data_IF_868039788601
#
_entry.id   IF_868039788601
#
_cell.length_a   1.000
_cell.length_b   1.000
_cell.length_c   1.000
_cell.angle_alpha   90.00
_cell.angle_beta   90.00
_cell.angle_gamma   90.00
#
_symmetry.space_group_name_H-M   'P 1'
#
loop_
_entity.id
_entity.type
_entity.pdbx_description
1 polymer ?
#
# COMPACT_ATOMS: atom_id res chain seq x y z
N UNK A 1 -34.28 -2.54 31.25
CA UNK A 1 -32.73 -2.76 29.94
C UNK A 1 -32.42 -1.64 29.35
N UNK A 2 -30.96 -0.71 29.83
CA UNK A 2 -30.70 0.32 29.34
C UNK A 2 -29.68 0.06 28.15
N UNK A 3 -30.31 0.59 26.79
CA UNK A 3 -29.65 0.47 25.67
C UNK A 3 -28.38 1.84 26.22
N UNK A 4 -26.98 0.91 26.28
CA UNK A 4 -26.58 1.89 26.72
C UNK A 4 -26.27 2.72 25.03
N UNK A 5 -25.89 4.38 25.66
CA UNK A 5 -24.89 5.90 25.05
C UNK A 5 -24.60 4.80 23.94
N UNK A 6 -25.22 5.69 22.66
CA UNK A 6 -24.22 5.57 20.86
C UNK A 6 -22.72 4.95 21.31
N UNK A 7 -23.13 3.89 20.28
CA UNK A 7 -21.87 3.25 19.45
C UNK A 7 -20.58 4.13 19.10
N UNK A 8 -19.78 4.98 20.51
CA UNK A 8 -19.00 5.89 20.12
C UNK A 8 -18.12 5.21 19.44
N UNK A 9 -17.74 5.68 17.82
CA UNK A 9 -16.73 5.27 17.38
C UNK A 9 -15.60 5.71 17.80
N UNK A 10 -14.69 4.45 18.60
CA UNK A 10 -13.31 5.08 18.61
C UNK A 10 -12.60 4.96 17.71
N UNK A 11 -11.85 6.24 17.65
CA UNK A 11 -10.27 6.71 17.11
C UNK A 11 -9.68 6.98 17.31
N UNK A 12 -8.46 5.98 16.36
CA UNK A 12 -7.13 6.45 16.98
C UNK A 12 -6.19 7.16 16.27
N UNK A 13 -5.57 8.31 16.70
CA UNK A 13 -4.25 9.18 15.88
C UNK A 13 -3.03 8.69 16.34
N UNK A 14 -2.18 8.50 15.37
CA UNK A 14 -0.87 8.24 15.85
C UNK A 14 -0.19 9.27 15.23
N UNK A 15 0.69 9.92 15.57
CA UNK A 15 1.90 11.01 15.11
C UNK A 15 2.64 10.42 14.63
N UNK A 16 3.43 10.32 13.28
CA UNK A 16 4.35 9.89 12.40
C UNK A 16 5.44 10.78 13.04
N UNK A 17 6.66 10.21 12.97
CA UNK A 17 8.00 11.25 13.25
C UNK A 17 8.29 12.40 14.76
N UNK A 18 6.91 11.97 15.59
CA UNK A 18 7.08 12.64 16.55
C UNK A 18 8.20 12.05 17.90
N UNK A 19 8.26 10.59 17.13
CA UNK A 19 9.32 9.76 18.43
C UNK A 19 9.81 8.56 17.28
N UNK A 20 11.30 8.04 17.37
CA UNK A 20 11.90 7.21 17.14
C UNK A 20 11.47 6.05 16.66
N UNK A 21 10.24 5.74 16.72
CA UNK A 21 9.30 4.15 16.36
C UNK A 21 9.61 3.93 14.46
N UNK A 22 9.76 2.53 14.49
CA UNK A 22 9.43 2.20 13.09
C UNK A 22 7.75 1.97 12.79
N UNK A 23 7.92 2.23 11.80
CA UNK A 23 6.79 1.19 10.63
C UNK A 23 6.35 -0.08 11.19
N UNK A 24 6.86 -0.63 11.41
CA UNK A 24 6.68 -2.60 12.55
C UNK A 24 5.79 -1.93 13.08
N UNK A 25 6.20 -1.57 14.50
CA UNK A 25 6.16 -0.80 15.62
C UNK A 25 5.00 -0.25 15.51
N UNK A 26 4.13 0.61 14.79
CA UNK A 26 3.12 1.39 14.49
C UNK A 26 1.72 0.43 13.72
N UNK A 27 2.44 -0.04 13.20
CA UNK A 27 1.41 -1.26 12.27
C UNK A 27 1.01 -2.34 13.24
N UNK A 28 1.73 -3.00 13.27
CA UNK A 28 1.95 -4.06 15.40
C UNK A 28 0.22 -3.61 15.76
N UNK A 29 0.38 -2.29 16.77
CA UNK A 29 -0.40 -1.65 17.58
C UNK A 29 -1.55 -1.37 16.72
N UNK A 30 -1.45 -0.60 15.68
CA UNK A 30 -2.82 -0.92 14.68
C UNK A 30 -3.68 -2.05 14.08
N UNK A 31 -2.69 -3.30 14.32
CA UNK A 31 -3.37 -4.79 13.89
C UNK A 31 -4.01 -4.92 14.97
N UNK A 32 -3.02 -4.83 16.45
CA UNK A 32 -3.96 -5.15 17.77
C UNK A 32 -4.92 -4.34 17.88
N UNK A 33 -5.22 -3.50 17.72
CA UNK A 33 -6.44 -2.27 17.92
C UNK A 33 -7.16 -2.82 17.24
N UNK A 34 -7.26 -2.67 15.70
CA UNK A 34 -8.26 -4.24 15.12
C UNK A 34 -8.92 -5.21 15.96
N UNK A 35 -7.64 -5.90 15.68
CA UNK A 35 -7.96 -7.41 16.39
C UNK A 35 -9.04 -7.70 17.92
N UNK A 36 -8.02 -6.80 18.71
CA UNK A 36 -8.58 -6.92 20.11
C UNK A 36 -9.58 -5.60 20.66
N UNK A 37 -9.78 -4.73 20.02
CA UNK A 37 -10.63 -3.74 20.70
C UNK A 37 -11.41 -3.14 19.68
N UNK A 38 -11.52 -3.49 18.35
CA UNK A 38 -12.86 -3.47 17.15
C UNK A 38 -12.77 -2.10 16.66
N UNK A 39 -11.89 -1.81 16.80
CA UNK A 39 -10.96 -0.66 16.07
C UNK A 39 -11.59 -0.17 14.77
N UNK A 40 -12.40 0.53 14.38
CA UNK A 40 -12.98 0.69 13.14
C UNK A 40 -11.94 1.44 12.24
N UNK A 41 -10.90 2.41 12.41
CA UNK A 41 -10.04 3.21 11.99
C UNK A 41 -8.61 3.87 12.76
N UNK A 42 -8.13 3.53 12.41
CA UNK A 42 -6.61 4.31 12.64
C UNK A 42 -6.00 4.84 12.29
N UNK A 43 -5.61 6.58 12.20
CA UNK A 43 -5.27 7.68 11.59
C UNK A 43 -3.45 8.08 11.95
N UNK A 44 -3.26 8.07 10.82
CA UNK A 44 -1.92 8.69 10.67
C UNK A 44 -1.48 10.03 10.08
N UNK A 45 -0.68 10.69 11.15
CA UNK A 45 -0.28 12.37 10.73
C UNK A 45 0.82 12.44 10.79
N UNK A 46 1.63 12.57 9.84
CA UNK A 46 3.01 13.39 10.05
C UNK A 46 3.16 14.61 11.21
N UNK A 47 4.17 14.54 11.62
CA UNK A 47 5.06 15.47 12.40
C UNK A 47 4.73 16.78 12.03
N UNK A 48 4.30 17.66 12.24
CA UNK A 48 5.04 19.25 12.11
C UNK A 48 5.24 20.05 13.06
N UNK A 49 6.77 20.81 12.98
CA UNK A 49 7.00 21.30 14.35
C UNK A 49 6.47 22.92 13.89
N UNK A 50 5.12 23.02 14.33
CA UNK A 50 4.56 24.51 13.66
C UNK A 50 5.33 25.54 15.05
N UNK A 51 5.38 25.36 15.83
CA UNK A 51 6.62 26.06 17.20
C UNK A 51 7.43 26.78 17.39
N UNK A 52 8.10 25.40 16.22
CA UNK A 52 9.55 26.03 16.18
C UNK A 52 10.47 25.04 17.60
N UNK A 53 9.26 25.06 18.83
CA UNK A 53 9.97 24.28 19.91
C UNK A 53 11.33 23.32 20.20
N UNK A 54 12.47 24.01 20.31
CA UNK A 54 13.82 23.12 20.43
C UNK A 54 13.50 21.81 21.41
N UNK A 55 12.61 21.69 22.33
CA UNK A 55 12.47 20.31 22.77
C UNK A 55 11.68 19.49 21.66
N UNK A 56 11.11 19.73 20.45
CA UNK A 56 10.84 19.20 19.76
C UNK A 56 11.50 18.09 18.91
N UNK A 57 10.87 17.02 17.92
CA UNK A 57 12.22 16.74 17.54
C UNK A 57 12.14 17.76 15.80
N UNK A 58 13.42 17.69 15.64
CA UNK A 58 14.07 18.29 14.18
C UNK A 58 13.76 17.01 12.82
N UNK A 59 12.88 17.26 12.29
CA UNK A 59 13.04 16.19 10.98
C UNK A 59 13.63 16.80 9.86
N UNK A 60 14.79 16.49 9.70
CA UNK A 60 15.57 16.69 8.34
C UNK A 60 14.88 16.22 7.23
N UNK A 61 14.33 17.18 6.35
CA UNK A 61 13.72 17.16 4.57
C UNK A 61 11.96 17.61 5.11
N UNK A 62 11.40 17.81 6.78
CA UNK A 62 10.45 18.26 6.67
C UNK A 62 9.35 17.20 7.47
N UNK A 63 8.36 17.21 6.98
CA UNK A 63 6.87 16.26 7.65
C UNK A 63 7.33 14.78 6.55
N UNK A 64 7.00 13.97 7.27
CA UNK A 64 7.61 12.74 6.21
C UNK A 64 6.13 12.47 5.58
N UNK A 65 5.47 13.12 5.21
CA UNK A 65 3.84 12.68 4.11
C UNK A 65 4.30 11.28 3.36
N UNK A 66 5.61 11.06 2.83
CA UNK A 66 5.47 9.55 1.80
C UNK A 66 5.07 8.69 2.93
N UNK A 67 6.18 8.62 4.38
CA UNK A 67 5.86 7.52 5.42
C UNK A 67 4.65 7.75 5.72
N UNK A 68 3.69 8.72 5.95
CA UNK A 68 2.47 8.48 6.68
C UNK A 68 1.49 7.73 5.30
N UNK A 69 1.65 8.18 4.05
CA UNK A 69 1.24 7.82 3.02
C UNK A 69 1.04 6.22 3.06
N UNK A 70 2.74 5.59 3.17
CA UNK A 70 2.70 4.32 3.24
C UNK A 70 2.00 3.59 4.47
N UNK A 71 1.67 4.18 4.92
CA UNK A 71 1.38 3.24 6.26
C UNK A 71 -0.12 3.33 6.26
N UNK A 72 -0.77 4.47 5.59
CA UNK A 72 -1.97 4.72 5.18
C UNK A 72 -2.50 3.56 4.01
N UNK A 73 -1.44 3.07 3.08
CA UNK A 73 -1.76 2.37 1.77
C UNK A 73 -1.54 0.41 2.81
N UNK A 74 -0.79 0.63 3.73
CA UNK A 74 -0.48 -0.55 4.40
C UNK A 74 -1.52 -0.79 5.42
N UNK A 75 -2.16 -0.31 6.33
CA UNK A 75 -3.57 -0.04 7.01
C UNK A 75 -4.72 -0.88 6.03
N UNK A 76 -4.51 -0.15 4.79
CA UNK A 76 -5.91 -0.99 4.00
C UNK A 76 -5.74 -2.23 3.52
N UNK A 77 -4.36 -2.93 3.32
CA UNK A 77 -4.08 -4.08 3.33
C UNK A 77 -4.54 -4.93 4.23
N UNK A 78 -3.96 -4.28 5.57
CA UNK A 78 -4.28 -5.04 6.67
C UNK A 78 -5.96 -5.56 7.18
N UNK A 79 -6.58 -4.43 7.04
CA UNK A 79 -8.01 -4.15 6.64
C UNK A 79 -9.21 -5.08 5.90
N UNK A 80 -9.05 -5.09 4.33
CA UNK A 80 -9.13 -5.18 3.63
C UNK A 80 -8.62 -6.45 2.24
N UNK A 81 -7.69 -6.68 2.50
CA UNK A 81 -6.83 -7.44 1.50
C UNK A 81 -5.66 -8.61 2.39
N UNK A 82 -6.48 -9.11 3.84
CA UNK A 82 -6.19 -10.17 4.29
C UNK A 82 -4.67 -10.18 4.70
N UNK A 83 -3.57 -8.96 4.78
CA UNK A 83 -2.66 -9.55 4.60
C UNK A 83 -2.29 -8.79 6.25
N UNK A 84 -1.22 -9.20 6.85
CA UNK A 84 -0.70 -9.31 8.46
C UNK A 84 0.56 -8.53 8.08
N UNK A 85 0.92 -8.00 9.59
CA UNK A 85 1.55 -7.08 9.68
C UNK A 85 3.24 -7.24 9.25
N UNK A 86 3.40 -9.14 9.85
CA UNK A 86 4.33 -9.80 9.75
C UNK A 86 5.06 -10.06 8.03
N UNK A 87 3.78 -10.18 7.71
CA UNK A 87 3.86 -10.23 5.99
C UNK A 87 4.55 -9.02 5.06
N UNK A 88 3.86 -7.86 5.83
CA UNK A 88 4.33 -6.91 5.07
C UNK A 88 5.56 -5.86 5.29
N UNK A 89 6.12 -6.94 6.99
CA UNK A 89 7.40 -6.01 7.96
C UNK A 89 8.01 -6.60 8.21
N UNK A 90 9.34 -7.16 9.16
CA UNK A 90 9.72 -7.67 10.28
C UNK A 90 10.59 -6.66 11.19
N UNK A 91 11.08 -7.40 11.68
CA UNK A 91 12.06 -6.38 13.19
C UNK A 91 13.78 -5.81 12.08
N UNK A 92 14.07 -7.64 11.30
CA UNK A 92 15.59 -6.51 10.32
C UNK A 92 14.93 -5.81 9.49
N UNK A 93 13.57 -5.48 8.56
CA UNK A 93 13.26 -4.64 8.00
C UNK A 93 12.09 -3.99 8.03
N UNK A 94 12.19 -3.00 9.03
CA UNK A 94 11.24 -2.20 9.93
C UNK A 94 10.23 -1.12 9.65
N UNK A 95 10.77 -0.69 8.64
CA UNK A 95 10.55 0.26 7.49
C UNK A 95 9.99 0.20 5.92
N UNK A 96 8.87 0.83 5.61
CA UNK A 96 8.26 0.35 4.34
C UNK A 96 8.97 1.61 3.58
N UNK A 97 9.21 0.75 2.20
CA UNK A 97 9.97 1.53 0.82
C UNK A 97 9.29 2.93 0.81
N UNK A 98 9.77 4.32 0.86
CA UNK A 98 8.91 4.94 0.68
C UNK A 98 8.54 5.27 -0.89
N UNK A 99 9.61 4.74 -1.68
CA UNK A 99 9.56 5.08 -3.54
C UNK A 99 8.26 3.50 -4.04
N UNK A 100 8.04 2.89 -3.21
CA UNK A 100 7.37 1.77 -3.39
C UNK A 100 6.12 1.90 -2.36
N UNK A 101 4.95 1.48 -3.27
CA UNK A 101 3.82 0.58 -2.47
C UNK A 101 3.82 -0.37 -1.51
N UNK A 102 3.05 -0.78 -0.56
CA UNK A 102 3.45 -1.79 0.37
C UNK A 102 3.55 -3.38 -0.40
N UNK A 103 2.30 -3.44 -1.08
CA UNK A 103 1.82 -4.24 -2.23
C UNK A 103 3.03 -4.86 -3.12
N UNK A 104 3.47 -3.73 -3.52
CA UNK A 104 4.65 -3.80 -4.70
C UNK A 104 5.79 -4.03 -4.09
N UNK A 105 6.18 -3.54 -3.26
CA UNK A 105 7.35 -4.02 -2.05
C UNK A 105 7.25 -5.52 -1.75
N UNK A 106 6.15 -6.05 -1.48
CA UNK A 106 5.39 -7.46 -0.83
C UNK A 106 5.52 -8.13 -1.90
N UNK A 107 5.53 -8.01 -2.86
CA UNK A 107 5.51 -8.89 -4.02
C UNK A 107 6.91 -9.19 -5.17
N UNK A 108 7.83 -7.97 -4.98
CA UNK A 108 8.71 -8.04 -5.37
C UNK A 108 9.92 -9.46 -4.26
N UNK A 109 9.39 -9.22 -3.24
CA UNK A 109 10.46 -10.03 -2.18
C UNK A 109 9.86 -11.62 -1.95
N UNK A 110 8.17 -11.91 -3.06
CA UNK A 110 7.69 -13.04 -3.07
C UNK A 110 7.42 -13.52 -4.40
N UNK A 111 7.90 -13.07 -5.28
CA UNK A 111 8.59 -13.69 -6.75
C UNK A 111 7.85 -15.10 -7.05
N UNK A 112 8.22 -15.82 -5.96
CA UNK A 112 8.32 -17.21 -5.85
C UNK A 112 6.10 -17.07 -6.40
N UNK A 113 5.72 -16.24 -5.72
CA UNK A 113 3.78 -16.50 -5.86
C UNK A 113 3.82 -15.90 -7.26
N UNK A 114 4.70 -15.40 -8.09
CA UNK A 114 4.08 -15.29 -9.54
C UNK A 114 4.67 -15.93 -10.65
N UNK A 115 4.36 -15.51 -12.15
CA UNK A 115 2.60 -14.38 -12.54
C UNK A 115 1.94 -15.20 -11.57
N UNK A 116 0.49 -14.47 -12.00
CA UNK A 116 -0.49 -15.31 -11.34
C UNK A 116 -1.28 -15.50 -12.41
N UNK A 117 -2.26 -16.51 -12.82
CA UNK A 117 -2.89 -16.88 -14.09
C UNK A 117 -4.12 -16.06 -13.71
N UNK A 118 -4.79 -14.88 -14.17
CA UNK A 118 -5.63 -14.09 -14.21
C UNK A 118 -7.15 -14.99 -14.42
N UNK A 119 -7.13 -15.95 -15.35
CA UNK A 119 -7.93 -17.14 -15.61
C UNK A 119 -8.25 -17.84 -14.73
N UNK A 120 -7.61 -18.21 -13.29
CA UNK A 120 -7.50 -18.92 -12.57
C UNK A 120 -7.24 -18.59 -11.30
N UNK A 121 -7.14 -17.48 -10.69
CA UNK A 121 -6.57 -17.45 -9.12
C UNK A 121 -7.89 -17.27 -9.00
N UNK A 122 -8.14 -17.66 -7.42
CA UNK A 122 -8.88 -17.53 -6.77
C UNK A 122 -8.64 -15.72 -6.11
N UNK A 123 -10.18 -15.24 -5.46
CA UNK A 123 -10.27 -14.14 -5.14
C UNK A 123 -9.09 -13.11 -4.29
N UNK A 124 -8.83 -13.77 -3.74
CA UNK A 124 -7.88 -13.46 -2.10
C UNK A 124 -6.38 -13.69 -2.91
N UNK A 125 -5.22 -14.69 -3.88
CA UNK A 125 -4.67 -14.76 -4.68
C UNK A 125 -4.39 -13.33 -5.28
N UNK A 126 -6.21 -12.91 -6.24
CA UNK A 126 -5.74 -11.65 -6.86
C UNK A 126 -5.68 -10.02 -6.29
N UNK A 127 -6.07 -10.20 -4.79
CA UNK A 127 -5.88 -9.35 -3.98
C UNK A 127 -4.28 -9.18 -3.57
N UNK A 128 -3.58 -10.41 -4.09
CA UNK A 128 -1.96 -10.35 -3.66
C UNK A 128 -1.41 -9.68 -4.81
N UNK A 129 -2.08 -9.40 -5.95
CA UNK A 129 -1.33 -8.86 -7.19
C UNK A 129 -1.46 -7.18 -7.25
N UNK A 130 -0.32 -6.89 -7.21
CA UNK A 130 0.07 -4.90 -7.44
C UNK A 130 -0.85 -4.87 -8.47
N UNK A 131 -1.49 -3.73 -8.46
CA UNK A 131 -2.40 -2.98 -9.41
C UNK A 131 -3.70 -3.76 -9.51
N UNK A 132 -3.93 -4.98 -8.71
CA UNK A 132 -5.20 -5.66 -8.71
C UNK A 132 -6.18 -4.76 -7.65
N UNK A 133 -6.99 -4.14 -7.69
CA UNK A 133 -7.50 -4.04 -5.97
C UNK A 133 -8.82 -4.99 -6.45
N UNK A 134 -9.46 -4.63 -4.76
CA UNK A 134 -10.75 -5.81 -4.33
C UNK A 134 -11.96 -5.93 -5.46
N UNK A 135 -11.83 -4.00 -5.65
CA UNK A 135 -12.91 -4.03 -6.78
C UNK A 135 -12.72 -4.53 -8.43
N UNK A 136 -11.38 -4.53 -8.55
CA UNK A 136 -11.30 -5.20 -10.08
C UNK A 136 -11.10 -6.99 -9.84
N UNK A 137 -10.07 -7.29 -8.76
CA UNK A 137 -10.74 -8.65 -8.54
C UNK A 137 -11.96 -9.21 -8.48
N UNK A 138 -13.06 -8.76 -8.00
CA UNK A 138 -14.68 -8.86 -8.08
C UNK A 138 -14.99 -9.27 -9.41
N UNK A 139 -14.62 -8.18 -10.07
CA UNK A 139 -14.79 -8.03 -11.71
C UNK A 139 -14.28 -8.60 -12.44
N UNK A 140 -12.89 -9.30 -12.02
CA UNK A 140 -12.72 -10.39 -12.90
C UNK A 140 -12.76 -11.39 -12.52
N UNK A 141 -13.40 -11.86 -11.07
CA UNK A 141 -13.95 -13.00 -10.68
C UNK A 141 -15.20 -13.65 -11.66
N UNK A 142 -15.86 -12.47 -11.59
CA UNK A 142 -17.19 -12.43 -12.25
C UNK A 142 -17.49 -12.17 -13.98
N UNK A 143 -16.31 -11.75 -14.79
CA UNK A 143 -16.40 -11.51 -15.96
C UNK A 143 -15.62 -12.67 -16.67
N UNK A 144 -14.70 -13.51 -16.12
CA UNK A 144 -14.06 -14.27 -16.54
C UNK A 144 -15.19 -16.14 -16.49
N UNK A 145 -16.52 -15.92 -15.94
CA UNK A 145 -17.19 -16.90 -15.57
C UNK A 145 -17.97 -17.04 -17.37
N UNK A 146 -18.07 -16.01 -18.25
CA UNK A 146 -18.46 -15.67 -19.39
C UNK A 146 -17.44 -15.62 -20.69
N UNK A 147 -16.31 -15.45 -20.67
CA UNK A 147 -15.21 -15.73 -21.17
C UNK A 147 -13.47 -15.40 -20.86
N UNK A 148 -12.83 -15.74 -21.56
CA UNK A 148 -11.33 -16.14 -21.06
C UNK A 148 -10.90 -14.28 -20.89
N UNK A 149 -10.47 -13.82 -20.06
CA UNK A 149 -10.23 -12.34 -19.91
C UNK A 149 -8.59 -12.23 -20.79
N UNK A 150 -8.52 -11.23 -21.35
CA UNK A 150 -7.23 -10.97 -22.23
C UNK A 150 -6.96 -9.39 -21.21
N UNK A 151 -5.13 -8.83 -21.68
CA UNK A 151 -4.94 -7.87 -21.04
C UNK A 151 -5.89 -6.31 -21.51
N UNK A 152 -6.39 -5.82 -22.47
CA UNK A 152 -7.52 -5.38 -22.83
C UNK A 152 -8.45 -5.45 -21.95
N UNK A 153 -9.33 -6.56 -21.69
CA UNK A 153 -10.55 -6.25 -20.78
C UNK A 153 -10.25 -5.90 -19.43
N UNK A 154 -8.53 -6.51 -19.04
CA UNK A 154 -8.25 -6.01 -17.66
C UNK A 154 -8.23 -4.61 -17.23
N UNK A 155 -8.12 -3.73 -18.26
CA UNK A 155 -7.02 -2.46 -18.38
C UNK A 155 -9.20 -1.76 -17.98
N UNK A 156 -10.59 -2.45 -19.00
CA UNK A 156 -11.83 -1.82 -18.92
C UNK A 156 -12.24 -2.01 -17.37
N UNK A 157 -12.04 -3.31 -17.00
CA UNK A 157 -12.56 -3.74 -15.72
C UNK A 157 -11.60 -2.36 -14.43
N UNK A 158 -10.80 -2.13 -15.17
CA UNK A 158 -10.03 -0.91 -14.36
C UNK A 158 -8.76 -1.53 -13.11
N UNK A 159 -8.18 -2.61 -13.43
CA UNK A 159 -7.03 -3.19 -13.13
C UNK A 159 -5.70 -2.21 -13.79
N UNK A 160 -4.34 -1.58 -13.10
CA UNK A 160 -3.71 -0.60 -12.83
C UNK A 160 -2.71 -1.63 -13.81
N UNK A 161 -3.02 -1.79 -14.82
CA UNK A 161 -1.31 -3.01 -16.02
C UNK A 161 -0.02 -2.43 -15.51
N UNK A 162 0.13 -1.00 -15.25
CA UNK A 162 1.72 -0.92 -15.34
C UNK A 162 2.53 -1.02 -14.20
N UNK A 163 1.44 -1.45 -13.06
CA UNK A 163 1.92 -2.17 -11.86
C UNK A 163 1.64 -3.62 -11.94
N UNK A 164 0.62 -4.37 -12.70
CA UNK A 164 0.27 -5.57 -12.68
C UNK A 164 0.69 -6.77 -13.82
N UNK A 165 1.55 -5.82 -14.83
CA UNK A 165 2.07 -6.89 -16.08
C UNK A 165 3.00 -7.24 -15.32
N UNK A 166 3.85 -7.02 -14.60
CA UNK A 166 5.30 -8.10 -14.18
C UNK A 166 4.40 -9.19 -13.58
N UNK A 167 3.56 -9.44 -12.51
CA UNK A 167 2.69 -10.19 -11.71
C UNK A 167 1.83 -10.83 -12.13
N UNK A 168 1.38 -11.05 -13.58
CA UNK A 168 0.00 -11.68 -13.98
C UNK A 168 0.31 -12.46 -15.04
N UNK A 169 -0.20 -13.59 -15.44
CA UNK A 169 -0.89 -13.90 -17.00
C UNK A 169 -1.95 -13.77 -17.34
N UNK A 170 -2.19 -13.77 -18.82
CA UNK A 170 -3.74 -14.29 -19.57
C UNK A 170 -3.44 -15.36 -20.48
N UNK A 171 -3.67 -16.43 -19.73
CA UNK A 171 -4.07 -17.52 -20.52
C UNK A 171 -2.66 -18.05 -21.09
N UNK A 172 -1.63 -17.79 -20.23
CA UNK A 172 -0.48 -18.81 -19.49
C UNK A 172 0.47 -17.49 -20.27
N UNK A 173 0.47 -16.08 -20.90
CA UNK A 173 0.74 -15.46 -21.43
C UNK A 173 1.06 -14.25 -20.65
N UNK A 174 2.31 -13.70 -20.53
CA UNK A 174 2.60 -12.59 -20.16
C UNK A 174 2.03 -11.85 -21.16
N UNK A 175 1.97 -9.92 -20.84
CA UNK A 175 1.64 -9.25 -21.78
C UNK A 175 3.08 -8.70 -22.55
N UNK A 176 4.37 -9.00 -22.04
CA UNK A 176 5.82 -8.78 -22.52
C UNK A 176 6.33 -9.53 -22.52
N UNK A 177 7.27 -10.34 -23.01
CA UNK A 177 8.54 -11.05 -21.85
C UNK A 177 9.10 -10.46 -21.30
N UNK A 178 8.85 -10.79 -20.09
CA UNK A 178 9.70 -10.23 -19.00
C UNK A 178 10.16 -10.95 -17.96
N UNK A 179 11.73 -11.43 -17.88
CA UNK A 179 12.11 -11.83 -16.90
C UNK A 179 12.05 -11.31 -15.47
N UNK A 180 11.15 -12.43 -14.56
CA UNK A 180 10.47 -12.51 -12.92
C UNK A 180 11.95 -11.48 -12.41
N UNK A 181 13.03 -10.65 -12.54
CA UNK A 181 14.00 -9.79 -11.83
C UNK A 181 14.02 -8.98 -11.19
N UNK A 182 13.77 -9.28 -9.61
CA UNK A 182 13.62 -7.63 -8.69
C UNK A 182 14.10 -6.72 -9.10
N UNK A 183 15.18 -6.42 -9.49
CA UNK A 183 16.02 -5.14 -9.40
C UNK A 183 15.35 -4.51 -10.80
N UNK A 184 14.99 -5.44 -12.29
CA UNK A 184 14.47 -4.72 -13.30
C UNK A 184 13.43 -4.36 -13.10
N UNK A 185 12.51 -4.90 -12.22
CA UNK A 185 10.72 -5.16 -12.05
C UNK A 185 10.93 -3.83 -10.90
N UNK A 186 11.92 -3.08 -10.19
CA UNK A 186 11.92 -2.53 -9.11
C UNK A 186 12.27 -1.08 -9.51
N UNK A 187 12.95 -1.54 -10.42
CA UNK A 187 13.18 -0.08 -10.95
C UNK A 187 12.34 0.31 -12.24
N UNK A 188 11.60 -0.81 -12.88
CA UNK A 188 10.32 -0.31 -14.01
C UNK A 188 9.19 0.66 -12.97
N UNK A 189 8.90 0.37 -11.89
CA UNK A 189 7.84 0.13 -10.90
C UNK A 189 8.45 1.62 -10.54
N UNK A 190 9.45 2.28 -10.07
CA UNK A 190 10.32 3.28 -9.51
C UNK A 190 10.06 4.55 -10.86
N UNK A 191 10.88 4.23 -11.86
CA UNK A 191 10.28 4.95 -12.86
C UNK A 191 8.61 5.65 -13.01
N UNK A 192 8.15 4.66 -12.63
CA UNK A 192 6.65 5.26 -13.10
C UNK A 192 6.21 6.28 -11.46
N UNK A 193 6.64 7.15 -11.80
CA UNK A 193 5.89 8.43 -10.35
C UNK A 193 4.28 8.28 -10.82
N UNK A 194 3.89 7.83 -10.92
CA UNK A 194 2.50 7.49 -10.41
C UNK A 194 2.21 6.71 -9.47
N UNK A 195 3.30 5.97 -8.83
CA UNK A 195 3.02 5.72 -7.35
C UNK A 195 3.31 6.91 -6.33
N UNK A 196 3.91 8.44 -6.46
CA UNK A 196 3.48 9.05 -5.45
C UNK A 196 2.38 10.05 -5.75
N UNK A 197 1.58 10.37 -4.68
CA UNK A 197 0.64 11.19 -4.39
C UNK A 197 0.60 12.44 -5.21
N UNK A 198 -0.32 13.33 -6.20
CA UNK A 198 -0.12 14.19 -6.66
C UNK A 198 0.20 15.45 -5.82
N UNK A 199 -0.50 15.74 -4.59
CA UNK A 199 -0.47 16.48 -3.31
C UNK A 199 1.29 16.55 -2.93
N UNK A 200 1.58 15.38 -2.74
CA UNK A 200 3.18 15.28 -2.22
C UNK A 200 4.14 15.73 -3.35
N UNK A 201 3.71 15.03 -4.77
CA UNK A 201 4.49 15.39 -5.71
C UNK A 201 4.94 17.39 -5.47
N UNK A 202 4.08 17.89 -5.76
CA UNK A 202 3.47 19.22 -6.13
C UNK A 202 3.86 19.65 -4.52
N UNK A 203 4.14 19.98 -3.30
CA UNK A 203 4.30 20.18 -2.61
C UNK A 203 5.85 20.10 -2.43
N UNK A 204 6.63 19.26 -2.92
CA UNK A 204 8.00 18.89 -2.96
C UNK A 204 8.63 20.38 -3.88
N UNK A 205 7.91 20.35 -4.71
CA UNK A 205 8.11 21.10 -5.59
C UNK A 205 8.29 22.90 -5.20
N UNK A 206 7.20 23.11 -4.45
CA UNK A 206 6.69 24.54 -3.60
C UNK A 206 7.91 24.81 -2.52
N UNK A 207 8.51 23.69 -1.97
CA UNK A 207 9.49 23.47 -0.80
C UNK A 207 11.34 24.20 -1.44
N UNK A 208 11.25 23.84 -2.54
CA UNK A 208 12.24 23.50 -3.30
C UNK A 208 12.50 25.23 -4.29
N UNK A 209 11.39 25.78 -4.26
CA UNK A 209 11.24 27.25 -4.85
C UNK A 209 11.13 27.92 -3.78
N UNK A 210 10.73 27.80 -2.45
CA UNK A 210 11.13 29.07 -1.24
C UNK A 210 12.62 29.45 -1.03
N UNK A 211 13.27 28.18 -1.74
CA UNK A 211 14.89 28.63 -1.18
C UNK A 211 15.47 29.11 -2.15
N UNK A 212 15.11 29.37 -3.85
CA UNK A 212 15.66 29.83 -4.45
C UNK A 212 15.53 31.79 -4.52
#
# INVERSE_FOLDING_TARGET
LSRGLGDVYKRQQMIIGATPEHDYEIMRVAETLYQKFDLKRVFYSAFVNVNHDSNLPVLPGGPPLLREHRLYQADWLLRYYDFKVDELLTKDRPDFNIYLDPKCDWALRHLEYFPVEINRADYHTLLRVPGIGAKSASRIVKARRMNKLDFSDLKKIGVVLKRALYFITCSGRMMYPTKLDEDYICRSLIADRTQIPREIREAGYQQLSLFS
#
